data_IF_288335464455
#
_entry.id   IF_288335464455
#
_cell.length_a   1.000
_cell.length_b   1.000
_cell.length_c   1.000
_cell.angle_alpha   90.00
_cell.angle_beta   90.00
_cell.angle_gamma   90.00
#
_symmetry.space_group_name_H-M   'P 1'
#
loop_
_entity.id
_entity.type
_entity.pdbx_description
1 polymer ?
#
# COMPACT_ATOMS: atom_id res chain seq x y z
N UNK A 1 10.38 1.42 -7.15
CA UNK A 1 9.85 1.77 -5.85
C UNK A 1 11.25 2.08 -4.85
N UNK A 2 11.36 3.92 -4.93
CA UNK A 2 12.34 3.70 -4.05
C UNK A 2 12.36 3.81 -3.09
N UNK A 3 12.79 2.65 -2.10
CA UNK A 3 12.66 2.41 -0.32
C UNK A 3 13.73 3.88 -0.36
N UNK A 4 12.87 5.09 0.71
CA UNK A 4 13.93 6.20 1.04
C UNK A 4 14.90 5.51 1.80
N UNK A 5 16.31 5.86 1.61
CA UNK A 5 17.52 5.90 2.02
C UNK A 5 17.28 6.58 3.86
N UNK A 6 16.06 7.77 3.70
CA UNK A 6 16.11 8.11 4.63
C UNK A 6 14.98 7.30 5.66
N UNK A 7 14.18 6.32 4.94
CA UNK A 7 13.54 4.98 6.00
C UNK A 7 14.34 4.76 6.34
N UNK A 8 15.09 3.86 5.58
CA UNK A 8 16.19 2.52 6.05
C UNK A 8 16.64 3.36 7.16
N UNK A 9 17.37 4.83 6.85
CA UNK A 9 17.92 5.50 7.99
C UNK A 9 17.28 5.81 9.07
N UNK A 10 16.13 5.75 9.28
CA UNK A 10 15.12 6.44 10.76
C UNK A 10 14.89 5.17 11.08
N UNK A 11 14.39 4.21 10.38
CA UNK A 11 14.55 2.77 11.20
C UNK A 11 15.77 1.70 11.79
N UNK A 12 16.68 2.33 11.30
CA UNK A 12 18.03 1.71 12.07
C UNK A 12 18.74 2.28 13.30
N UNK A 13 17.88 3.94 13.15
CA UNK A 13 18.40 4.46 14.22
C UNK A 13 17.39 4.02 15.78
N UNK A 14 16.51 3.29 15.34
CA UNK A 14 15.17 3.14 16.28
C UNK A 14 15.35 1.94 16.58
N UNK A 15 15.84 0.69 15.75
CA UNK A 15 15.65 -0.66 15.67
C UNK A 15 17.12 -1.76 15.26
N UNK A 16 18.62 -0.53 15.25
CA UNK A 16 19.55 -0.90 15.01
C UNK A 16 19.50 -1.38 13.26
N UNK A 17 20.71 -1.30 12.31
CA UNK A 17 20.83 -1.62 11.24
C UNK A 17 21.34 -3.51 10.62
N UNK A 18 21.10 -4.17 11.52
CA UNK A 18 21.31 -5.32 11.19
C UNK A 18 19.77 -5.97 11.12
N UNK A 19 19.18 -5.25 11.28
CA UNK A 19 17.21 -5.55 11.89
C UNK A 19 16.33 -4.68 10.17
N UNK A 20 17.78 -4.19 9.61
CA UNK A 20 16.96 -3.48 8.12
C UNK A 20 15.91 -4.05 7.02
N UNK A 21 16.77 -5.48 7.25
CA UNK A 21 16.07 -6.69 6.40
C UNK A 21 14.27 -6.70 6.40
N UNK A 22 13.70 -6.39 7.99
CA UNK A 22 12.55 -6.89 8.27
C UNK A 22 11.39 -5.58 7.89
N UNK A 23 11.76 -4.36 7.69
CA UNK A 23 10.81 -3.40 6.83
C UNK A 23 11.29 -3.53 5.57
N UNK A 24 12.10 -3.92 4.83
CA UNK A 24 12.33 -4.25 3.31
C UNK A 24 11.88 -5.11 3.24
N UNK A 25 11.47 -6.00 3.43
CA UNK A 25 10.63 -7.53 3.41
C UNK A 25 9.78 -6.81 3.25
N UNK A 26 9.06 -6.54 4.55
CA UNK A 26 7.55 -6.04 4.96
C UNK A 26 6.89 -5.33 3.75
N UNK A 27 8.12 -4.07 2.96
CA UNK A 27 7.89 -2.86 1.98
C UNK A 27 7.69 -3.84 0.62
N UNK A 28 8.37 -5.07 0.47
CA UNK A 28 8.50 -5.51 -0.81
C UNK A 28 7.09 -6.41 -1.10
N UNK A 29 6.80 -6.90 0.21
CA UNK A 29 5.29 -7.75 0.43
C UNK A 29 3.70 -6.93 -0.03
N UNK A 30 4.74 -5.64 0.49
CA UNK A 30 3.16 -4.81 0.55
C UNK A 30 3.24 -3.96 -1.07
N UNK A 31 4.42 -3.70 -1.61
CA UNK A 31 4.69 -3.20 -2.86
C UNK A 31 3.71 -4.64 -4.06
N UNK A 32 4.48 -6.11 -3.40
CA UNK A 32 3.73 -7.09 -4.33
C UNK A 32 2.30 -6.90 -4.36
N UNK A 33 1.82 -7.04 -3.41
CA UNK A 33 0.21 -7.00 -3.47
C UNK A 33 -0.35 -5.85 -4.09
N UNK A 34 0.27 -4.47 -3.73
CA UNK A 34 -0.45 -3.41 -4.79
C UNK A 34 -0.35 -3.83 -6.36
N UNK A 35 1.22 -4.12 -6.92
CA UNK A 35 1.44 -4.32 -8.42
C UNK A 35 1.20 -5.50 -8.62
N UNK A 36 1.15 -6.93 -8.46
CA UNK A 36 1.06 -7.95 -9.11
C UNK A 36 -0.48 -8.26 -9.16
N UNK A 37 -1.58 -7.99 -8.63
CA UNK A 37 -3.05 -8.35 -8.98
C UNK A 37 -3.38 -7.35 -10.12
N UNK A 38 -2.93 -6.25 -10.27
CA UNK A 38 -2.77 -5.16 -12.02
C UNK A 38 -2.71 -5.93 -13.04
N UNK A 39 -0.95 -6.48 -12.66
CA UNK A 39 0.01 -6.97 -13.40
C UNK A 39 -1.14 -8.65 -14.40
N UNK A 40 -1.20 -8.87 -12.94
CA UNK A 40 -1.86 -10.41 -13.76
C UNK A 40 -3.18 -9.82 -14.34
N UNK A 41 -4.37 -9.33 -13.99
CA UNK A 41 -5.21 -8.41 -15.21
C UNK A 41 -4.67 -8.40 -16.33
N UNK A 42 -3.68 -7.80 -16.15
CA UNK A 42 -3.20 -7.06 -18.15
C UNK A 42 -2.90 -8.49 -18.54
N UNK A 43 -2.25 -9.08 -17.95
CA UNK A 43 -2.05 -10.30 -18.40
C UNK A 43 -3.56 -10.90 -19.22
N UNK A 44 -4.19 -11.74 -17.78
CA UNK A 44 -5.69 -12.06 -18.73
C UNK A 44 -6.25 -10.96 -19.73
N UNK A 45 -6.12 -10.07 -19.54
CA UNK A 45 -6.57 -9.64 -20.37
C UNK A 45 -5.90 -8.86 -22.20
N UNK A 46 -4.76 -9.56 -22.08
CA UNK A 46 -3.48 -9.67 -23.38
C UNK A 46 -3.54 -7.71 -23.41
N UNK A 47 -3.20 -7.04 -22.56
CA UNK A 47 -3.03 -5.48 -22.10
C UNK A 47 -1.84 -5.46 -21.99
N UNK A 48 -1.52 -4.60 -22.72
CA UNK A 48 0.22 -3.54 -22.16
C UNK A 48 -0.63 -2.23 -20.93
N UNK A 49 0.07 -2.45 -19.89
CA UNK A 49 -0.41 -1.36 -18.78
C UNK A 49 1.27 -0.83 -18.96
N UNK A 50 1.61 0.27 -18.05
CA UNK A 50 2.96 0.79 -17.99
C UNK A 50 2.70 1.29 -16.74
N UNK A 51 3.74 1.57 -15.80
CA UNK A 51 3.88 2.03 -14.36
C UNK A 51 4.26 3.34 -14.42
N UNK A 52 3.23 4.36 -13.82
CA UNK A 52 3.69 5.62 -14.01
C UNK A 52 3.96 6.05 -12.55
N UNK A 53 5.13 6.38 -12.04
CA UNK A 53 5.75 6.60 -10.42
C UNK A 53 5.49 8.37 -10.54
N UNK A 54 5.41 8.67 -9.25
CA UNK A 54 4.94 10.06 -8.46
C UNK A 54 6.48 10.68 -8.79
N UNK A 55 7.06 10.94 -9.49
CA UNK A 55 8.16 11.38 -9.31
C UNK A 55 8.29 12.65 -8.57
N UNK A 56 7.78 13.50 -8.56
CA UNK A 56 7.86 14.55 -7.47
C UNK A 56 6.91 14.02 -5.85
N UNK A 57 6.53 13.25 -6.11
CA UNK A 57 6.59 12.35 -4.53
C UNK A 57 7.40 11.82 -3.77
N UNK A 58 8.42 11.80 -4.20
CA UNK A 58 9.78 10.95 -3.89
C UNK A 58 10.84 11.87 -2.94
N UNK A 59 11.03 13.40 -3.54
CA UNK A 59 11.46 13.87 -2.38
C UNK A 59 10.33 14.61 -1.16
N UNK A 60 8.97 14.17 -0.97
CA UNK A 60 8.45 14.73 0.01
C UNK A 60 8.17 13.19 0.68
N UNK A 61 7.94 12.41 0.31
CA UNK A 61 8.52 11.31 1.16
C UNK A 61 9.89 11.08 1.85
N UNK A 62 10.57 11.02 1.21
CA UNK A 62 12.03 11.57 2.02
C UNK A 62 12.13 12.13 2.98
N UNK A 63 11.60 13.45 2.85
CA UNK A 63 11.39 14.78 4.27
C UNK A 63 10.67 14.15 4.89
N UNK A 64 9.47 13.26 4.74
CA UNK A 64 8.77 12.81 5.79
C UNK A 64 9.06 11.68 6.85
N UNK A 65 9.91 10.82 5.96
CA UNK A 65 10.56 9.93 6.45
C UNK A 65 12.08 10.71 7.51
N UNK A 66 12.82 11.72 7.00
CA UNK A 66 13.73 12.34 7.84
C UNK A 66 13.03 12.93 8.71
N UNK A 67 12.20 13.95 8.79
CA UNK A 67 11.84 14.69 9.74
C UNK A 67 10.78 14.03 10.79
N UNK A 68 9.58 12.52 10.47
CA UNK A 68 9.27 11.75 11.17
C UNK A 68 9.58 10.40 11.65
N UNK A 69 10.40 10.24 11.14
CA UNK A 69 10.97 8.72 11.67
C UNK A 69 10.07 7.69 11.04
N UNK A 70 8.74 8.41 9.63
CA UNK A 70 7.64 7.18 9.42
C UNK A 70 8.08 7.25 7.59
N UNK A 71 7.33 5.97 6.97
CA UNK A 71 6.99 5.75 5.80
C UNK A 71 6.06 6.26 5.34
N UNK A 72 5.94 6.93 4.17
CA UNK A 72 5.00 7.58 3.35
C UNK A 72 5.16 6.99 2.13
N UNK A 73 4.63 5.37 1.99
CA UNK A 73 4.65 4.90 0.35
C UNK A 73 4.30 5.38 -0.78
N UNK A 74 5.45 6.34 -1.62
CA UNK A 74 4.82 6.96 -2.74
C UNK A 74 4.62 6.08 -3.65
N UNK A 75 3.64 5.35 -3.83
CA UNK A 75 3.55 4.09 -4.63
C UNK A 75 2.74 5.06 -6.11
N UNK A 76 3.52 4.72 -7.40
CA UNK A 76 2.51 5.00 -8.30
C UNK A 76 1.44 4.31 -8.72
N UNK A 77 0.89 4.55 -10.38
CA UNK A 77 -0.34 3.57 -10.58
C UNK A 77 0.23 2.99 -11.95
N UNK A 78 -0.52 1.88 -12.38
CA UNK A 78 -0.44 1.24 -13.65
C UNK A 78 -1.68 1.80 -14.52
N UNK A 79 -1.19 2.42 -15.93
CA UNK A 79 -2.19 2.84 -17.26
C UNK A 79 -2.10 2.25 -18.40
N UNK A 80 -3.12 2.04 -19.18
CA UNK A 80 -2.65 1.41 -20.41
C UNK A 80 -1.88 2.29 -21.13
N UNK A 81 -1.00 1.12 -22.18
CA UNK A 81 -0.02 1.51 -22.53
C UNK A 81 -0.34 2.73 -23.89
N UNK A 82 -1.67 2.77 -24.62
CA UNK A 82 -2.31 2.89 -25.76
C UNK A 82 -2.28 4.55 -25.56
N UNK A 83 -2.39 5.46 -26.36
CA UNK A 83 -2.94 6.85 -26.39
C UNK A 83 -4.47 7.05 -26.90
N UNK A 84 -5.36 5.58 -27.13
CA UNK A 84 -6.78 5.76 -27.18
C UNK A 84 -7.23 5.05 -26.26
N UNK A 85 -7.34 5.55 -24.88
CA UNK A 85 -8.18 4.61 -24.28
C UNK A 85 -8.66 5.80 -23.01
N UNK A 86 -10.10 5.30 -22.51
CA UNK A 86 -10.97 6.48 -21.42
C UNK A 86 -10.76 5.25 -20.26
N UNK A 87 -10.35 6.13 -19.48
CA UNK A 87 -10.08 5.89 -17.86
C UNK A 87 -11.89 5.00 -17.44
N UNK A 88 -13.01 5.40 -17.75
CA UNK A 88 -14.38 4.70 -17.57
C UNK A 88 -14.29 3.19 -18.22
N UNK A 89 -13.54 2.81 -20.04
CA UNK A 89 -13.72 1.94 -20.37
C UNK A 89 -12.58 0.96 -19.37
N UNK A 90 -12.20 1.49 -18.36
CA UNK A 90 -10.80 0.60 -18.05
C UNK A 90 -11.13 0.61 -16.30
N UNK A 91 -12.51 0.97 -16.14
CA UNK A 91 -12.51 1.15 -14.68
C UNK A 91 -12.85 -0.31 -13.89
N UNK A 92 -13.44 -0.97 -14.60
CA UNK A 92 -13.52 -2.20 -14.02
C UNK A 92 -12.04 -3.06 -14.00
N UNK A 93 -11.58 -3.42 -14.84
CA UNK A 93 -10.19 -4.02 -14.69
C UNK A 93 -9.25 -3.69 -13.61
N UNK A 94 -9.24 -1.83 -13.72
CA UNK A 94 -8.74 -1.16 -12.13
C UNK A 94 -8.86 -1.79 -11.04
N UNK A 95 -10.88 -1.49 -10.81
CA UNK A 95 -11.33 -1.63 -9.84
C UNK A 95 -10.82 -2.90 -9.31
N UNK A 96 -11.46 -3.98 -10.30
CA UNK A 96 -11.16 -5.60 -9.39
C UNK A 96 -9.68 -5.64 -9.42
N UNK A 97 -8.86 -4.63 -9.99
CA UNK A 97 -7.16 -5.29 -9.67
C UNK A 97 -6.93 -4.80 -8.01
N UNK A 98 -7.31 -3.44 -7.89
CA UNK A 98 -6.91 -2.62 -6.44
C UNK A 98 -8.02 -2.81 -5.09
N UNK A 99 -9.34 -4.27 -5.49
CA UNK A 99 -9.94 -4.62 -4.64
C UNK A 99 -9.05 -5.91 -4.60
N UNK A 100 -8.56 -6.73 -4.93
CA UNK A 100 -8.01 -7.72 -5.23
C UNK A 100 -6.51 -7.24 -4.23
N UNK A 101 -5.46 -6.33 -4.46
CA UNK A 101 -4.66 -5.81 -3.54
C UNK A 101 -4.96 -5.26 -2.27
N UNK A 102 -6.21 -4.71 -2.43
CA UNK A 102 -6.71 -3.92 -0.92
C UNK A 102 -6.98 -5.22 -0.25
N UNK A 103 -7.82 -6.26 -0.83
CA UNK A 103 -8.37 -7.85 0.16
C UNK A 103 -6.75 -8.19 0.46
N UNK A 104 -5.84 -8.13 -0.35
CA UNK A 104 -4.45 -9.08 -0.25
C UNK A 104 -3.72 -8.52 1.70
N UNK A 105 -3.74 -6.91 1.23
CA UNK A 105 -3.29 -6.35 2.58
C UNK A 105 -4.11 -6.56 3.46
N UNK A 106 -5.58 -6.44 3.54
CA UNK A 106 -6.40 -6.07 4.77
C UNK A 106 -5.76 -7.75 5.41
N UNK A 107 -6.42 -8.90 4.51
CA UNK A 107 -6.31 -10.06 5.07
C UNK A 107 -4.90 -10.33 5.92
N UNK A 108 -3.89 -10.13 5.47
CA UNK A 108 -2.49 -10.61 5.80
C UNK A 108 -2.36 -9.48 7.02
N UNK A 109 -2.83 -8.32 7.46
CA UNK A 109 -2.52 -7.54 8.62
C UNK A 109 -3.86 -8.18 9.38
N UNK A 110 -4.90 -8.81 8.91
CA UNK A 110 -6.12 -8.91 10.01
C UNK A 110 -5.34 -10.53 10.67
N UNK A 111 -4.78 -11.71 9.72
CA UNK A 111 -4.22 -12.66 10.24
C UNK A 111 -3.25 -12.30 11.74
N UNK A 112 -2.35 -11.06 11.02
CA UNK A 112 -1.38 -10.99 12.42
C UNK A 112 -1.71 -10.46 13.27
N UNK A 113 -3.29 -10.03 13.35
CA UNK A 113 -3.97 -9.82 14.59
C UNK A 113 -4.16 -10.25 15.40
N UNK A 114 -5.11 -11.59 14.59
CA UNK A 114 -5.52 -12.87 15.08
C UNK A 114 -4.68 -13.96 15.74
N UNK A 115 -3.50 -13.80 15.05
CA UNK A 115 -2.33 -14.83 15.76
C UNK A 115 -1.33 -14.54 16.24
N UNK A 116 -0.81 -13.60 17.10
CA UNK A 116 0.01 -12.59 17.70
C UNK A 116 1.20 -14.10 17.81
N UNK A 117 2.32 -13.42 17.31
CA UNK A 117 3.33 -14.81 17.60
C UNK A 117 3.76 -15.35 16.24
N UNK A 118 2.58 -15.73 15.24
CA UNK A 118 3.12 -16.29 13.98
C UNK A 118 4.52 -15.86 13.61
N UNK A 119 4.60 -14.48 13.50
CA UNK A 119 5.74 -14.32 13.02
C UNK A 119 6.70 -13.33 13.71
N UNK A 120 8.35 -12.82 13.91
CA UNK A 120 9.26 -12.75 14.93
C UNK A 120 8.78 -11.21 15.09
N UNK A 121 8.27 -10.70 16.30
CA UNK A 121 8.15 -9.58 16.62
C UNK A 121 8.50 -8.24 15.66
N UNK A 122 9.67 -8.40 15.70
CA UNK A 122 10.26 -7.37 15.06
C UNK A 122 9.71 -7.82 13.23
N UNK A 123 9.72 -8.66 13.12
CA UNK A 123 8.60 -8.52 11.50
C UNK A 123 7.27 -8.05 11.77
N UNK A 124 6.56 -8.68 12.98
CA UNK A 124 5.51 -8.12 13.57
C UNK A 124 5.28 -6.48 13.21
N UNK A 125 6.21 -5.95 13.54
CA UNK A 125 6.23 -4.48 14.01
C UNK A 125 6.64 -3.78 12.64
N UNK A 126 7.32 -4.38 11.62
CA UNK A 126 7.90 -3.85 10.24
C UNK A 126 6.66 -4.04 9.40
N UNK A 127 5.51 -4.87 9.51
CA UNK A 127 4.54 -5.09 8.72
C UNK A 127 3.33 -4.00 9.38
N UNK A 128 3.44 -4.08 9.94
CA UNK A 128 2.18 -3.02 10.71
C UNK A 128 2.79 -1.74 10.44
N UNK A 129 3.58 -1.20 10.77
CA UNK A 129 4.74 -0.16 10.65
C UNK A 129 4.38 0.53 9.03
N UNK A 130 4.93 -0.21 7.60
CA UNK A 130 4.41 -0.30 6.50
C UNK A 130 2.87 -0.33 6.51
N UNK A 131 2.63 -1.67 6.94
CA UNK A 131 0.82 -1.47 6.20
C UNK A 131 -0.24 -0.77 6.80
N UNK A 132 -0.25 -0.02 8.15
CA UNK A 132 -0.76 0.87 8.41
C UNK A 132 -0.48 2.08 7.53
N UNK A 133 0.89 2.06 6.79
CA UNK A 133 0.97 3.41 5.95
C UNK A 133 -0.17 3.12 4.64
N UNK A 134 0.26 2.14 4.22
CA UNK A 134 -0.78 1.32 3.02
C UNK A 134 -2.30 2.07 2.99
N UNK A 135 -2.61 1.14 4.28
CA UNK A 135 -4.25 1.46 4.55
C UNK A 135 -4.63 2.91 4.78
N UNK A 136 -3.58 3.73 5.36
CA UNK A 136 -3.87 5.22 5.17
C UNK A 136 -4.13 5.83 3.78
N UNK A 137 -2.52 5.72 3.17
CA UNK A 137 -2.45 6.47 1.96
C UNK A 137 -3.08 5.36 0.79
N UNK A 138 -3.45 4.42 1.10
CA UNK A 138 -3.91 3.55 -0.19
C UNK A 138 -4.90 3.17 -0.22
N UNK A 139 -6.01 3.39 0.57
CA UNK A 139 -7.28 2.33 1.14
C UNK A 139 -8.18 3.29 1.64
N UNK A 140 -7.40 4.78 2.74
CA UNK A 140 -9.13 5.36 3.29
C UNK A 140 -8.85 6.66 2.46
N UNK A 141 -7.52 7.40 1.90
CA UNK A 141 -7.52 8.69 1.53
C UNK A 141 -7.99 8.76 -0.11
N UNK A 142 -9.56 9.26 -0.36
CA UNK A 142 -9.95 9.20 -1.48
C UNK A 142 -9.85 10.20 -2.16
N UNK A 143 -9.11 11.40 -1.09
CA UNK A 143 -9.39 12.56 -1.66
C UNK A 143 -7.76 13.42 -2.04
N UNK A 144 -7.60 14.52 -2.45
CA UNK A 144 -6.38 15.42 -3.81
C UNK A 144 -5.34 15.09 -2.05
N UNK A 145 -3.94 14.71 -2.37
CA UNK A 145 -3.91 14.63 -3.57
C UNK A 145 -3.47 12.59 -4.11
N UNK A 146 -4.27 11.74 -3.08
CA UNK A 146 -3.89 10.48 -3.04
C UNK A 146 -5.19 9.60 -4.37
N UNK A 147 -6.27 10.86 -4.92
CA UNK A 147 -6.69 10.21 -5.99
C UNK A 147 -6.34 9.15 -7.16
N UNK A 148 -4.97 9.22 -7.11
CA UNK A 148 -4.40 8.00 -8.11
C UNK A 148 -4.25 6.80 -7.58
N UNK A 149 -4.53 6.80 -5.89
CA UNK A 149 -4.15 5.51 -5.10
C UNK A 149 -5.38 4.47 -5.70
N UNK A 150 -5.17 3.65 -4.55
CA UNK A 150 -6.13 2.06 -4.86
C UNK A 150 -7.48 2.49 -4.28
N UNK A 151 -7.64 3.35 -3.30
CA UNK A 151 -9.02 3.72 -2.74
C UNK A 151 -9.72 4.51 -3.30
N UNK A 152 -9.11 5.27 -3.85
CA UNK A 152 -10.17 6.43 -5.13
C UNK A 152 -10.71 5.54 -6.02
N UNK A 153 -9.78 4.71 -6.84
CA UNK A 153 -9.91 3.46 -8.22
C UNK A 153 -11.14 2.76 -7.91
N UNK A 154 -11.15 1.96 -6.37
CA UNK A 154 -12.42 1.55 -5.93
C UNK A 154 -13.36 1.77 -5.74
N UNK A 155 -13.32 2.99 -5.32
CA UNK A 155 -14.85 3.71 -4.84
C UNK A 155 -15.38 4.15 -6.00
N UNK A 156 -14.87 4.36 -6.69
CA UNK A 156 -15.08 5.15 -8.73
C UNK A 156 -15.72 3.80 -8.99
N UNK A 157 -15.35 2.45 -8.83
CA UNK A 157 -15.33 0.85 -9.32
C UNK A 157 -16.75 0.91 -8.29
N UNK A 158 -16.69 0.57 -7.46
CA UNK A 158 -17.96 0.56 -6.63
C UNK A 158 -17.50 1.07 -5.36
N UNK A 159 -18.27 2.16 -4.31
CA UNK A 159 -18.38 2.48 -3.57
C UNK A 159 -19.11 1.50 -1.92
N UNK A 160 -19.82 0.67 -2.44
CA UNK A 160 -19.85 -0.18 -1.34
C UNK A 160 -18.68 -1.14 -0.56
N UNK A 161 -17.89 -1.30 -1.79
CA UNK A 161 -16.78 -2.48 -1.99
C UNK A 161 -15.45 -1.26 -0.85
N UNK A 162 -15.50 -0.24 -1.27
CA UNK A 162 -14.63 0.75 -0.70
C UNK A 162 -14.97 1.11 0.95
N UNK A 163 -15.81 1.45 0.94
CA UNK A 163 -16.87 1.41 2.40
C UNK A 163 -16.44 0.12 3.20
N UNK A 164 -16.74 -1.17 2.54
CA UNK A 164 -16.52 -2.57 3.38
C UNK A 164 -15.03 -2.26 3.83
N UNK A 165 -14.14 -2.53 2.75
CA UNK A 165 -12.51 -2.39 2.76
C UNK A 165 -12.14 -0.85 3.77
N UNK A 166 -12.53 0.16 3.66
CA UNK A 166 -12.33 1.66 4.78
C UNK A 166 -12.71 1.00 6.81
N UNK A 167 -13.64 0.14 6.28
CA UNK A 167 -14.77 0.16 7.64
C UNK A 167 -13.38 -1.24 8.57
N UNK A 168 -12.91 -2.42 7.51
CA UNK A 168 -12.19 -3.52 8.13
C UNK A 168 -10.70 -2.61 7.98
N UNK A 169 -9.82 -1.48 7.30
CA UNK A 169 -8.92 -0.94 7.99
C UNK A 169 -8.96 -0.13 8.61
N UNK A 170 -10.12 0.33 9.67
CA UNK A 170 -10.12 1.33 10.91
C UNK A 170 -10.07 0.51 11.74
N UNK A 171 -10.65 -0.83 11.05
CA UNK A 171 -10.55 -1.78 12.22
C UNK A 171 -9.62 -2.42 12.80
N UNK A 172 -8.60 -2.92 11.52
CA UNK A 172 -7.28 -3.06 12.15
C UNK A 172 -6.40 -2.41 12.38
N UNK A 173 -6.53 -0.49 12.02
CA UNK A 173 -5.67 0.53 13.09
C UNK A 173 -6.15 0.47 14.58
N UNK A 174 -7.57 0.76 14.51
CA UNK A 174 -7.97 0.65 15.63
C UNK A 174 -7.51 -0.45 16.68
N UNK A 175 -7.67 -1.84 16.59
CA UNK A 175 -7.17 -2.69 16.80
C UNK A 175 -5.77 -2.96 17.43
N UNK A 176 -4.68 -2.61 16.55
CA UNK A 176 -3.11 -2.53 16.13
C UNK A 176 -2.68 -1.82 17.84
N UNK A 177 -3.11 -0.52 17.94
CA UNK A 177 -3.37 1.06 18.79
C UNK A 177 -3.84 0.28 20.45
N UNK A 178 -5.04 -0.26 20.65
CA UNK A 178 -5.48 -0.93 21.60
C UNK A 178 -4.41 -1.85 22.06
N UNK A 179 -3.59 -2.77 21.27
CA UNK A 179 -2.60 -3.53 22.04
C UNK A 179 -1.73 -3.04 22.57
N UNK A 180 -1.50 -1.92 22.76
CA UNK A 180 -0.19 -0.66 22.91
C UNK A 180 -0.97 0.42 24.03
N UNK A 181 -2.03 0.38 24.16
CA UNK A 181 -2.26 1.86 25.28
C UNK A 181 -2.96 0.60 26.73
#
# INVERSE_FOLDING_TARGET
GIVSLAFISGFGLSYGLENVQYPIFALLIFLIYRYFPLKLITLLKNEKWVYRGWHNGYPLSSIIALVFGTYLPMTGAQYPASHKWSYRGKLDSIGIGYSISATLMLVTLSLLLLYPGFVPEILWNSMFLIGISFLLFDILFIFTPFQFYAGKRIFEYNKWFWALFAVIALMIIQRYFAIFL
#
